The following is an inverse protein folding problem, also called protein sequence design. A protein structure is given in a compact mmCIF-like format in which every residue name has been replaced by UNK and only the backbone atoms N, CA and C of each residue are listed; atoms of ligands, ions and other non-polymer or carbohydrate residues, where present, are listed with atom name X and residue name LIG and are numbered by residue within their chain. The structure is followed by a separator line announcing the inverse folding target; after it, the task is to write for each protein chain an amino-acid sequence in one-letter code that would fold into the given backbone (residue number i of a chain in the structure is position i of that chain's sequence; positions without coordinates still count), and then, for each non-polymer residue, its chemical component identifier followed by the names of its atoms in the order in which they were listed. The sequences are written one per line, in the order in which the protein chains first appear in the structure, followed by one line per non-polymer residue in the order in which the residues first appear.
data_IF_665913732214
#
_entry.id   IF_665913732214
#
_cell.length_a   1.000
_cell.length_b   1.000
_cell.length_c   1.000
_cell.angle_alpha   90.00
_cell.angle_beta   90.00
_cell.angle_gamma   90.00
#
_symmetry.space_group_name_H-M   'P 1'
#
loop_
_entity.id
_entity.type
_entity.pdbx_description
1 polymer ?
#
# COMPACT_ATOMS: atom_id res chain seq x y z
N UNK A 1 37.15 17.89 -3.02
CA UNK A 1 35.41 17.83 -2.55
C UNK A 1 34.79 16.99 -3.56
N UNK A 2 34.66 15.68 -2.96
CA UNK A 2 33.77 14.57 -3.77
C UNK A 2 31.93 15.07 -4.14
N UNK A 3 32.29 15.25 -5.38
CA UNK A 3 30.48 15.49 -5.54
C UNK A 3 29.65 14.86 -5.01
N UNK A 4 28.66 14.94 -4.68
CA UNK A 4 28.00 13.84 -4.00
C UNK A 4 26.74 13.46 -5.39
N UNK A 5 27.27 12.22 -6.03
CA UNK A 5 26.38 11.74 -6.89
C UNK A 5 24.82 11.57 -6.35
N UNK A 6 24.21 12.32 -6.77
CA UNK A 6 22.43 12.35 -6.15
C UNK A 6 22.21 10.65 -6.56
N UNK A 7 21.72 9.95 -6.13
CA UNK A 7 21.49 8.74 -6.27
C UNK A 7 19.93 9.08 -7.04
N UNK A 8 20.01 8.22 -8.24
CA UNK A 8 18.75 7.76 -9.25
C UNK A 8 17.33 7.79 -8.70
N UNK A 9 16.68 8.95 -8.57
CA UNK A 9 15.07 8.34 -8.20
C UNK A 9 14.46 7.51 -8.85
N UNK A 10 13.49 6.77 -7.99
CA UNK A 10 13.20 5.61 -8.54
C UNK A 10 11.85 5.81 -9.07
N UNK A 11 11.34 5.81 -10.63
CA UNK A 11 10.51 6.00 -11.02
C UNK A 11 9.42 4.65 -11.20
N UNK A 12 8.68 4.66 -10.87
CA UNK A 12 7.47 3.31 -11.23
C UNK A 12 6.47 3.52 -11.21
N UNK A 13 6.10 2.88 -12.06
CA UNK A 13 4.24 2.85 -12.38
C UNK A 13 3.72 2.00 -12.62
N UNK A 14 2.21 1.65 -11.49
CA UNK A 14 1.16 0.40 -11.50
C UNK A 14 0.15 0.94 -12.58
N UNK A 15 0.10 0.30 -13.24
CA UNK A 15 -1.31 0.49 -14.23
C UNK A 15 -2.27 -0.49 -13.80
N UNK A 16 -1.66 -2.05 -12.71
CA UNK A 16 -2.39 -2.90 -12.49
C UNK A 16 -2.47 -3.52 -10.87
N UNK A 17 -2.94 -4.36 -10.18
CA UNK A 17 -2.34 -4.91 -9.32
C UNK A 17 -1.54 -5.90 -9.13
N UNK A 18 -0.33 -5.98 -8.19
CA UNK A 18 0.36 -6.75 -7.96
C UNK A 18 1.70 -6.88 -8.91
N UNK A 19 1.58 -5.48 -9.61
CA UNK A 19 2.67 -5.09 -10.40
C UNK A 19 4.18 -4.13 -9.64
N UNK A 20 3.64 -3.55 -8.65
CA UNK A 20 4.39 -2.57 -7.92
C UNK A 20 3.64 -2.79 -6.01
N UNK A 21 4.47 -3.55 -5.35
CA UNK A 21 4.49 -3.50 -3.39
C UNK A 21 5.66 -1.93 -3.00
N UNK A 22 4.89 -1.43 -2.32
CA UNK A 22 5.55 -0.68 -1.22
C UNK A 22 5.82 -1.42 0.01
N UNK A 23 7.14 -1.61 0.75
CA UNK A 23 6.98 -2.10 1.68
C UNK A 23 7.95 -1.53 2.67
N UNK A 24 7.17 -0.74 4.12
CA UNK A 24 7.70 -0.19 4.99
C UNK A 24 7.90 -0.85 6.77
N UNK A 25 8.46 -0.37 7.51
CA UNK A 25 8.03 -0.67 9.30
C UNK A 25 8.33 0.28 9.52
N UNK A 26 6.92 0.39 10.70
CA UNK A 26 6.59 1.25 11.66
C UNK A 26 6.90 0.97 13.23
N UNK A 27 7.66 1.67 13.78
CA UNK A 27 6.87 1.62 15.03
C UNK A 27 5.74 1.69 15.94
N UNK A 28 5.58 0.69 16.25
CA UNK A 28 4.73 0.50 17.43
C UNK A 28 4.72 1.03 19.16
N UNK A 29 4.27 1.44 20.23
CA UNK A 29 5.05 1.86 21.20
C UNK A 29 4.37 0.62 21.95
N UNK A 30 5.65 0.02 22.82
CA UNK A 30 5.25 -1.23 23.42
C UNK A 30 4.86 -0.46 24.64
N UNK A 31 4.90 -1.45 26.15
CA UNK A 31 3.83 -1.13 27.76
C UNK A 31 5.31 -0.42 28.38
N UNK A 32 6.13 -0.60 28.01
CA UNK A 32 7.16 0.71 28.58
C UNK A 32 7.71 1.67 27.74
N UNK A 33 8.54 2.78 28.40
CA UNK A 33 9.20 3.51 27.58
C UNK A 33 10.51 2.73 27.20
N UNK A 34 10.72 2.93 25.56
CA UNK A 34 11.59 2.31 25.10
C UNK A 34 11.82 0.92 24.62
N UNK A 35 10.25 0.15 24.82
CA UNK A 35 9.88 -0.66 24.55
C UNK A 35 9.07 -0.66 23.01
N UNK A 36 9.26 -0.99 21.95
CA UNK A 36 8.66 -0.95 20.71
C UNK A 36 8.53 -2.30 20.34
N UNK A 37 7.29 -2.62 19.43
CA UNK A 37 6.78 -3.55 18.45
C UNK A 37 7.17 -2.84 16.90
N UNK A 38 7.56 -3.90 16.10
CA UNK A 38 7.82 -3.50 14.55
C UNK A 38 6.57 -4.24 13.68
N UNK A 39 5.99 -3.08 12.94
CA UNK A 39 5.09 -3.45 12.14
C UNK A 39 5.64 -3.42 10.74
N UNK A 40 5.68 -4.41 10.15
CA UNK A 40 5.59 -4.99 9.05
C UNK A 40 4.79 -4.45 7.99
N UNK A 41 5.03 -3.62 6.99
CA UNK A 41 3.41 -3.80 5.81
C UNK A 41 4.01 -3.74 4.45
N UNK A 42 3.39 -4.49 3.60
CA UNK A 42 3.43 -4.57 2.04
C UNK A 42 2.11 -4.25 1.40
N UNK A 43 2.30 -3.36 0.82
CA UNK A 43 1.11 -2.35 0.28
C UNK A 43 1.05 -2.34 -1.27
N UNK A 44 0.10 -2.89 -1.90
CA UNK A 44 0.18 -2.46 -3.12
C UNK A 44 -0.21 -1.66 -3.34
N UNK A 45 0.67 -0.50 -4.20
CA UNK A 45 0.10 1.05 -4.54
C UNK A 45 -0.55 1.43 -5.64
N UNK A 46 -1.09 0.52 -6.54
CA UNK A 46 -2.34 0.71 -7.76
C UNK A 46 -3.66 0.55 -6.29
N UNK A 47 -3.87 -0.31 -5.83
CA UNK A 47 -5.29 -0.77 -5.45
C UNK A 47 -5.10 -0.23 -3.91
N UNK A 48 -4.44 0.35 -3.54
CA UNK A 48 -4.15 0.32 -1.85
C UNK A 48 -4.02 -0.50 -1.14
N UNK A 49 -4.09 -1.82 -1.45
CA UNK A 49 -4.41 -2.77 -0.86
C UNK A 49 -3.06 -3.55 -0.11
N UNK A 50 -3.56 -3.90 1.08
CA UNK A 50 -2.48 -4.13 2.27
C UNK A 50 -2.52 -5.70 1.53
N UNK A 51 -1.77 -6.01 1.07
CA UNK A 51 -1.17 -7.73 0.46
C UNK A 51 -0.36 -8.42 2.26
N UNK A 52 -0.14 -7.63 2.39
CA UNK A 52 1.00 -8.71 4.06
C UNK A 52 1.17 -7.49 4.81
N UNK A 53 1.54 -8.65 6.01
CA UNK A 53 1.80 -7.58 7.34
C UNK A 53 2.32 -8.46 8.24
N UNK A 54 3.37 -7.82 9.26
CA UNK A 54 3.08 -8.83 10.91
C UNK A 54 3.69 -7.92 11.74
N UNK A 55 3.48 -7.95 13.30
CA UNK A 55 4.25 -7.69 14.31
C UNK A 55 4.88 -7.98 14.84
N UNK A 56 6.10 -7.92 15.12
CA UNK A 56 7.27 -8.75 15.48
C UNK A 56 7.66 -7.73 16.69
N UNK A 57 8.74 -8.70 17.76
CA UNK A 57 9.64 -7.83 18.88
C UNK A 57 10.65 -6.91 18.45
N UNK A 58 11.20 -7.72 17.70
CA UNK A 58 12.52 -6.94 16.30
C UNK A 58 12.15 -7.01 15.12
N UNK A 59 13.28 -5.78 14.65
CA UNK A 59 13.69 -6.14 13.27
C UNK A 59 14.64 -7.07 12.79
N UNK A 60 14.15 -7.96 11.58
CA UNK A 60 15.12 -9.12 11.32
C UNK A 60 14.91 -9.36 10.34
N UNK A 61 16.07 -9.59 9.76
CA UNK A 61 15.81 -9.84 8.01
C UNK A 61 14.91 -11.68 7.57
N UNK A 62 15.40 -12.70 8.48
CA UNK A 62 14.79 -13.51 8.51
C UNK A 62 12.93 -14.01 8.67
N UNK A 63 12.60 -12.60 9.55
CA UNK A 63 11.26 -12.23 9.45
C UNK A 63 10.59 -11.36 8.11
N UNK A 64 11.37 -10.52 7.86
CA UNK A 64 11.14 -10.02 6.28
C UNK A 64 10.85 -10.86 5.35
N UNK A 65 12.08 -12.22 5.42
CA UNK A 65 11.93 -13.19 3.94
C UNK A 65 10.64 -13.66 4.25
N UNK A 66 10.21 -14.48 5.68
CA UNK A 66 9.39 -14.93 5.80
C UNK A 66 7.88 -14.24 5.35
N UNK A 67 8.12 -13.31 5.82
CA UNK A 67 6.51 -12.47 5.14
C UNK A 67 6.54 -11.92 4.00
N UNK A 68 7.42 -11.81 3.28
CA UNK A 68 7.44 -11.77 2.02
C UNK A 68 7.22 -13.18 0.54
N UNK A 69 7.90 -14.17 1.44
CA UNK A 69 7.40 -15.79 0.74
C UNK A 69 5.79 -15.96 0.84
N UNK A 70 5.25 -15.63 2.20
CA UNK A 70 4.30 -15.78 2.37
C UNK A 70 3.43 -15.10 1.52
N UNK A 71 3.10 -13.70 1.43
CA UNK A 71 2.64 -12.71 0.83
C UNK A 71 2.92 -12.92 -0.30
N UNK A 72 3.87 -13.32 -1.17
CA UNK A 72 3.86 -13.85 -3.01
C UNK A 72 3.29 -15.05 -3.04
N UNK A 73 3.36 -16.20 -2.29
CA UNK A 73 2.73 -16.82 -2.22
C UNK A 73 1.08 -16.87 -1.94
N UNK A 74 0.62 -15.87 -1.22
CA UNK A 74 -0.69 -15.55 -1.27
C UNK A 74 -0.99 -15.06 -2.50
N UNK A 75 -0.59 -14.05 -2.86
CA UNK A 75 -1.05 -13.10 -4.04
C UNK A 75 -0.62 -14.08 -5.04
N UNK A 76 0.12 -15.46 -5.59
CA UNK A 76 0.20 -15.57 -6.48
C UNK A 76 0.89 -14.87 -7.29
N UNK A 77 2.06 -14.40 -7.40
CA UNK A 77 3.07 -13.99 -7.69
C UNK A 77 4.36 -14.51 -8.47
N UNK A 78 3.97 -13.84 -10.00
CA UNK A 78 4.94 -15.08 -10.07
C UNK A 78 5.96 -14.29 -10.58
N UNK A 79 7.52 -14.96 -11.52
CA UNK A 79 8.68 -14.68 -11.34
C UNK A 79 8.63 -13.20 -12.39
N UNK A 80 9.77 -12.20 -12.11
CA UNK A 80 9.38 -10.73 -13.33
C UNK A 80 8.59 -10.59 -13.24
N UNK A 81 7.03 -10.43 -12.39
CA UNK A 81 6.04 -9.96 -12.30
C UNK A 81 5.87 -8.53 -11.19
N UNK A 82 6.66 -8.60 -10.33
CA UNK A 82 6.90 -7.67 -9.57
C UNK A 82 7.92 -6.84 -9.16
N UNK A 83 7.54 -5.57 -8.70
CA UNK A 83 8.70 -4.68 -8.61
C UNK A 83 8.16 -4.53 -6.94
N UNK A 84 9.20 -4.60 -5.91
CA UNK A 84 8.78 -4.32 -4.47
C UNK A 84 9.87 -3.02 -4.50
N UNK A 85 9.08 -1.93 -4.28
CA UNK A 85 9.77 -0.67 -3.49
C UNK A 85 10.16 0.21 -1.80
N UNK A 86 11.25 -0.27 -1.74
CA UNK A 86 11.61 -0.16 -0.19
C UNK A 86 12.33 0.97 0.38
N UNK A 87 12.31 1.48 1.61
CA UNK A 87 13.25 2.55 1.99
C UNK A 87 14.57 1.54 2.64
N UNK A 88 15.62 2.32 2.40
CA UNK A 88 17.04 2.22 3.12
C UNK A 88 17.35 1.84 4.59
N UNK A 89 16.04 1.53 5.04
CA UNK A 89 16.29 0.77 6.86
C UNK A 89 17.20 -0.82 5.99
N UNK A 90 17.94 -0.69 7.94
CA UNK A 90 19.00 -2.21 7.33
C UNK A 90 18.32 -3.52 7.03
N UNK A 91 16.87 -4.04 7.33
CA UNK A 91 16.11 -4.93 6.94
C UNK A 91 16.16 -5.00 6.20
N UNK A 92 15.43 -3.68 5.18
CA UNK A 92 15.34 -3.80 3.55
C UNK A 92 16.81 -3.69 2.66
N UNK A 93 17.34 -3.38 3.14
CA UNK A 93 19.03 -3.41 2.50
C UNK A 93 19.82 -5.04 2.78
N UNK A 94 19.56 -5.54 3.76
CA UNK A 94 19.68 -6.59 3.91
C UNK A 94 19.90 -7.58 2.84
N UNK A 95 21.65 -8.65 2.88
CA UNK A 95 21.57 -9.46 1.82
C UNK A 95 20.60 -10.71 1.71
N UNK A 96 20.02 -11.27 3.08
CA UNK A 96 19.61 -12.03 3.27
C UNK A 96 17.86 -11.95 1.63
N UNK A 97 17.62 -10.85 2.16
CA UNK A 97 16.60 -10.46 1.97
C UNK A 97 16.47 -10.06 0.14
N UNK A 98 17.78 -9.45 -0.17
CA UNK A 98 17.97 -9.18 -1.44
C UNK A 98 18.02 -10.17 -2.25
N UNK A 99 18.68 -11.29 -1.60
CA UNK A 99 19.18 -12.79 -2.56
C UNK A 99 17.64 -13.55 -2.67
N UNK A 100 16.25 -13.35 -1.33
CA UNK A 100 15.26 -14.08 -1.55
C UNK A 100 14.65 -13.34 -2.55
N UNK A 101 14.48 -12.37 -2.72
CA UNK A 101 13.94 -11.31 -3.76
C UNK A 101 14.70 -11.68 -5.07
N UNK A 102 15.88 -11.66 -5.54
CA UNK A 102 16.14 -12.48 -6.73
C UNK A 102 15.59 -14.22 -6.68
N UNK A 103 16.14 -14.81 -6.02
CA UNK A 103 15.49 -15.68 -5.91
C UNK A 103 13.78 -15.50 -6.82
N UNK A 104 12.86 -15.11 -6.63
CA UNK A 104 11.46 -15.13 -6.50
C UNK A 104 11.24 -14.06 -7.74
N UNK A 105 12.66 -13.96 -8.66
CA UNK A 105 12.27 -13.18 -9.77
C UNK A 105 11.71 -11.84 -9.22
N UNK A 106 11.55 -11.08 -8.40
CA UNK A 106 11.23 -9.89 -7.94
C UNK A 106 12.30 -8.87 -8.00
N UNK A 107 12.07 -7.59 -8.63
CA UNK A 107 12.43 -6.47 -8.53
C UNK A 107 12.83 -5.89 -7.64
N UNK A 108 13.45 -5.53 -7.01
CA UNK A 108 14.35 -4.73 -6.03
C UNK A 108 14.43 -3.10 -6.43
N UNK A 109 13.44 -1.71 -5.64
CA UNK A 109 13.96 -0.24 -5.99
C UNK A 109 13.99 0.03 -4.59
N UNK A 110 14.62 1.07 -4.53
CA UNK A 110 14.95 1.59 -3.09
C UNK A 110 14.90 3.50 -3.18
N UNK A 111 14.30 3.89 -2.53
CA UNK A 111 14.46 5.35 -1.68
C UNK A 111 15.61 6.01 -1.86
N UNK A 112 15.86 7.28 -2.36
CA UNK A 112 16.56 8.17 -2.36
C UNK A 112 17.93 7.71 -1.26
N UNK A 113 19.17 7.84 -1.06
CA UNK A 113 20.17 8.03 0.04
C UNK A 113 19.32 9.17 0.72
N UNK A 114 18.97 9.18 1.68
CA UNK A 114 18.98 10.31 3.26
C UNK A 114 17.21 10.59 2.71
N UNK A 115 16.61 10.21 1.73
CA UNK A 115 15.07 10.78 1.78
C UNK A 115 14.17 9.80 2.09
N UNK A 116 13.56 9.46 3.27
CA UNK A 116 12.32 8.70 3.19
C UNK A 116 10.85 9.25 2.28
N UNK A 117 11.05 10.28 2.26
CA UNK A 117 9.45 10.78 1.38
C UNK A 117 9.39 10.00 0.20
N UNK A 118 10.33 9.08 -0.54
CA UNK A 118 10.12 8.73 -1.60
C UNK A 118 9.20 7.21 -1.31
N UNK A 119 8.78 6.84 -0.34
CA UNK A 119 7.64 5.85 -0.37
C UNK A 119 6.10 6.43 0.41
N UNK A 120 5.60 7.38 -0.55
CA UNK A 120 4.58 7.88 0.27
C UNK A 120 3.44 7.32 0.27
N UNK A 121 3.07 5.86 -0.57
CA UNK A 121 1.49 4.99 0.36
C UNK A 121 2.14 4.25 1.54
N UNK A 122 2.80 4.07 1.80
CA UNK A 122 3.13 3.54 3.23
C UNK A 122 3.52 4.61 4.11
N UNK A 123 3.49 5.52 4.26
CA UNK A 123 3.62 6.98 4.56
C UNK A 123 1.87 7.26 5.04
N UNK A 124 1.25 7.41 4.13
CA UNK A 124 -0.40 7.82 3.99
C UNK A 124 -0.82 6.68 4.67
N UNK A 125 -0.95 5.35 4.46
CA UNK A 125 -1.28 4.16 5.40
C UNK A 125 -0.83 4.21 6.73
N UNK A 126 0.39 4.26 6.97
CA UNK A 126 0.63 4.50 8.34
C UNK A 126 0.08 5.85 9.51
N UNK A 127 0.08 6.84 8.29
CA UNK A 127 -1.12 8.17 8.71
C UNK A 127 -2.91 7.73 9.12
N UNK A 128 -3.16 6.57 8.11
CA UNK A 128 -4.23 6.32 8.02
C UNK A 128 -4.48 5.50 9.96
N UNK A 129 -3.64 4.19 9.90
CA UNK A 129 -3.51 3.69 11.00
C UNK A 129 -2.95 4.32 12.52
N UNK A 130 -2.41 5.52 12.46
CA UNK A 130 -2.11 6.20 13.46
C UNK A 130 -3.37 7.10 14.24
N UNK A 131 -3.82 7.40 13.17
CA UNK A 131 -4.36 8.80 13.69
C UNK A 131 -6.21 8.32 13.35
N UNK A 132 -6.27 7.09 13.79
CA UNK A 132 -8.10 6.77 14.24
C UNK A 132 -7.92 6.63 15.28
N UNK A 133 -9.25 7.10 16.06
CA UNK A 133 -9.20 7.59 17.07
C UNK A 133 -9.01 6.23 18.50
N UNK A 134 -9.38 4.90 18.04
CA UNK A 134 -8.90 3.92 18.38
C UNK A 134 -7.64 3.06 18.19
N UNK A 135 -6.29 4.00 17.82
CA UNK A 135 -5.40 3.79 17.81
C UNK A 135 -4.68 3.88 19.47
N UNK A 136 -3.85 3.30 20.35
CA UNK A 136 -4.12 3.47 21.28
C UNK A 136 -2.32 4.26 21.21
N UNK A 137 -2.17 4.69 22.75
CA UNK A 137 -1.17 5.46 22.94
C UNK A 137 0.22 4.41 23.20
N UNK A 138 -0.05 2.91 23.73
CA UNK A 138 0.67 2.23 23.89
C UNK A 138 0.08 0.81 24.08
N UNK A 139 0.28 0.20 23.21
CA UNK A 139 0.24 -1.85 23.81
C UNK A 139 0.80 -2.19 24.90
N UNK A 140 -0.12 -3.37 25.23
CA UNK A 140 0.53 -4.07 26.50
C UNK A 140 1.17 -5.30 26.22
N UNK A 141 0.57 -5.32 25.45
CA UNK A 141 1.53 -6.70 24.73
C UNK A 141 1.63 -7.04 23.33
N UNK A 142 2.73 -7.60 22.65
CA UNK A 142 2.61 -7.89 21.10
C UNK A 142 1.23 -8.18 20.56
N UNK A 143 0.41 -9.45 21.26
CA UNK A 143 -0.44 -10.04 20.88
C UNK A 143 -1.90 -8.68 21.12
N UNK A 144 -1.30 -7.72 21.74
CA UNK A 144 -2.56 -6.60 21.84
C UNK A 144 -2.30 -6.16 20.37
N UNK A 145 -1.27 -5.85 20.37
CA UNK A 145 -0.65 -5.06 18.93
C UNK A 145 -0.97 -6.08 17.74
N UNK A 146 -1.11 -7.10 17.50
CA UNK A 146 -1.59 -7.89 16.63
C UNK A 146 -2.76 -7.94 16.64
N UNK A 147 -3.60 -7.95 17.31
CA UNK A 147 -4.83 -7.99 17.56
C UNK A 147 -5.70 -6.82 17.03
N UNK A 148 -5.03 -5.77 17.65
CA UNK A 148 -5.29 -4.32 17.12
C UNK A 148 -5.15 -4.19 15.18
N UNK A 149 -4.04 -4.58 14.80
CA UNK A 149 -3.45 -5.01 13.58
C UNK A 149 -4.36 -5.65 13.19
N UNK A 150 -4.38 -6.71 13.35
CA UNK A 150 -6.02 -7.70 12.14
C UNK A 150 -7.04 -7.35 12.06
N UNK A 151 -7.66 -6.47 13.34
CA UNK A 151 -9.33 -5.75 13.06
C UNK A 151 -8.60 -4.44 12.22
N UNK A 152 -7.19 -3.77 12.11
CA UNK A 152 -7.71 -2.44 11.63
C UNK A 152 -7.35 -2.82 10.04
N UNK A 153 -6.84 -4.08 9.45
CA UNK A 153 -6.38 -4.50 8.33
C UNK A 153 -7.78 -4.98 7.29
N UNK A 154 -8.02 -5.89 8.23
CA UNK A 154 -9.70 -6.10 7.68
C UNK A 154 -9.97 -4.65 7.17
N UNK A 155 -10.65 -4.24 8.40
CA UNK A 155 -11.58 -2.95 8.12
C UNK A 155 -10.55 -1.37 6.87
N UNK A 156 -9.74 -1.70 7.04
CA UNK A 156 -8.67 -0.64 5.62
C UNK A 156 -8.94 -1.41 4.58
N UNK A 157 -8.90 -3.15 4.21
CA UNK A 157 -8.66 -3.74 2.90
C UNK A 157 -10.27 -3.57 2.55
N UNK A 158 -11.51 -3.84 3.20
CA UNK A 158 -12.44 -4.33 3.07
C UNK A 158 -13.41 -3.70 3.08
N UNK A 159 -13.23 -2.42 4.06
CA UNK A 159 -14.64 -1.91 4.36
C UNK A 159 -14.14 -0.16 4.05
N UNK A 160 -12.89 0.72 4.12
CA UNK A 160 -12.21 1.96 4.49
C UNK A 160 -12.58 2.11 2.43
N UNK A 161 -13.22 3.34 2.30
CA UNK A 161 -13.19 3.69 1.50
C UNK A 161 -12.20 4.78 1.20
N UNK A 162 -11.36 4.62 -0.60
CA UNK A 162 -10.14 5.86 -0.53
C UNK A 162 -11.18 6.40 -1.81
N UNK A 163 -10.47 8.03 -0.86
CA UNK A 163 -11.59 9.50 -1.82
C UNK A 163 -10.53 8.58 -3.65
N UNK A 164 -8.59 8.66 -3.20
CA UNK A 164 -8.33 8.50 -4.68
C UNK A 164 -8.81 7.21 -5.22
N UNK A 165 -9.61 6.49 -5.01
CA UNK A 165 -9.88 4.82 -5.35
C UNK A 165 -11.36 5.66 -5.89
N UNK A 166 -12.03 6.71 -6.07
CA UNK A 166 -13.44 6.68 -6.71
C UNK A 166 -14.25 6.25 -5.23
N UNK A 167 -13.56 6.30 -4.11
CA UNK A 167 -14.85 5.45 -3.07
C UNK A 167 -14.42 4.51 -2.93
N UNK A 168 -14.25 3.50 -3.55
CA UNK A 168 -14.00 2.08 -3.65
C UNK A 168 -12.86 1.62 -2.17
N UNK A 169 -13.35 0.48 -2.11
CA UNK A 169 -12.26 -0.44 -1.02
C UNK A 169 -11.04 -0.76 -1.60
N UNK A 170 -9.92 -0.73 -1.08
CA UNK A 170 -8.70 -1.24 -1.40
C UNK A 170 -8.91 -2.63 -2.03
N UNK A 171 -9.76 -3.43 -1.58
CA UNK A 171 -10.12 -4.97 -2.31
C UNK A 171 -10.62 -5.18 -3.34
N UNK A 172 -12.01 -4.04 -3.69
CA UNK A 172 -12.59 -3.94 -4.73
C UNK A 172 -11.50 -3.47 -6.08
N UNK A 173 -10.65 -2.95 -5.83
CA UNK A 173 -9.58 -2.48 -6.96
C UNK A 173 -9.19 -3.45 -7.17
N UNK A 174 -8.47 -4.38 -5.50
CA UNK A 174 -6.99 -5.64 -6.24
C UNK A 174 -7.63 -6.69 -6.79
N UNK A 175 -9.18 -6.87 -6.31
CA UNK A 175 -9.30 -8.20 -7.04
C UNK A 175 -10.44 -7.87 -7.90
N UNK A 176 -10.55 -6.57 -9.17
CA UNK A 176 -11.18 -6.41 -10.37
C UNK A 176 -12.50 -6.10 -10.15
N UNK A 177 -13.36 -5.69 -8.99
CA UNK A 177 -14.86 -5.75 -8.22
C UNK A 177 -15.15 -4.49 -8.80
N UNK A 178 -14.09 -3.25 -9.00
CA UNK A 178 -14.59 -2.16 -9.02
C UNK A 178 -15.60 -1.56 -9.94
N UNK A 179 -15.84 -2.38 -11.58
CA UNK A 179 -16.59 -1.95 -12.97
C UNK A 179 -18.40 -2.02 -11.72
N UNK A 180 -18.10 -3.80 -11.64
CA UNK A 180 -19.19 -4.21 -11.01
C UNK A 180 -20.05 -3.39 -9.83
N UNK A 181 -19.30 -2.71 -8.90
CA UNK A 181 -19.71 -1.96 -8.17
C UNK A 181 -20.15 -0.48 -8.73
N UNK A 182 -19.06 -0.35 -9.26
CA UNK A 182 -19.41 1.77 -10.02
C UNK A 182 -20.67 1.24 -11.12
N UNK A 183 -20.94 0.16 -11.27
CA UNK A 183 -22.42 -0.28 -12.34
C UNK A 183 -23.68 -0.14 -11.27
N UNK A 184 -23.44 -0.49 -10.37
CA UNK A 184 -24.61 -0.58 -9.28
C UNK A 184 -24.68 0.54 -8.77
N UNK A 185 -23.49 1.38 -8.12
CA UNK A 185 -23.62 2.82 -7.85
C UNK A 185 -24.55 4.07 -9.24
N UNK A 186 -24.10 3.74 -10.38
CA UNK A 186 -24.95 4.48 -11.23
C UNK A 186 -26.24 3.96 -11.47
N UNK A 187 -26.59 3.08 -11.08
CA UNK A 187 -28.17 2.23 -11.10
C UNK A 187 -29.11 3.69 -9.98
N UNK A 188 -28.46 3.28 -8.88
CA UNK A 188 -28.44 4.11 -7.59
C UNK A 188 -28.85 5.56 -7.74
N UNK A 189 -27.80 6.23 -8.83
CA UNK A 189 -27.24 7.74 -8.99
C UNK A 189 -28.55 7.87 -9.79
N UNK A 190 -29.01 7.23 -10.81
CA UNK A 190 -29.89 7.65 -11.95
C UNK A 190 -31.06 7.19 -11.01
N UNK A 191 -31.44 6.68 -10.27
CA UNK A 191 -33.01 6.10 -9.80
C UNK A 191 -32.89 7.45 -8.55
N UNK A 192 -32.18 8.27 -8.08
CA UNK A 192 -31.98 9.14 -7.48
C UNK A 192 -32.43 10.60 -7.76
N UNK A 193 -31.55 10.49 -9.37
CA UNK A 193 -31.72 11.54 -10.12
C UNK A 193 -33.24 11.64 -10.63
N UNK A 194 -34.01 10.37 -10.95
CA UNK A 194 -35.72 10.47 -11.50
C UNK A 194 -36.62 11.24 -10.51
N UNK A 195 -36.35 10.45 -9.18
CA UNK A 195 -37.02 10.59 -8.17
C UNK A 195 -36.69 12.14 -7.70
N UNK A 196 -35.87 12.89 -7.60
CA UNK A 196 -35.64 14.20 -6.89
C UNK A 196 -34.76 15.00 -8.42
N UNK A 197 -34.94 15.20 -9.15
CA UNK A 197 -34.63 16.15 -10.20
C UNK A 197 -33.72 17.74 -9.40
N UNK A 198 -34.80 18.41 -8.69
CA UNK A 198 -34.28 19.42 -8.26
C UNK A 198 -33.13 18.99 -7.38
N UNK A 199 -32.81 18.21 -6.59
CA UNK A 199 -31.32 18.48 -6.01
C UNK A 199 -30.01 18.37 -6.75
N UNK A 200 -30.12 17.79 -8.12
CA UNK A 200 -29.23 18.06 -8.84
C UNK A 200 -29.16 18.98 -9.87
N UNK A 201 -28.43 20.11 -9.23
CA UNK A 201 -28.61 21.98 -10.01
C UNK A 201 -28.10 21.78 -11.27
N UNK A 202 -27.51 20.92 -11.43
CA UNK A 202 -26.41 20.63 -13.27
C UNK A 202 -26.35 20.19 -14.22
N UNK A 203 -26.25 18.52 -13.81
CA UNK A 203 -26.35 17.47 -14.16
C UNK A 203 -26.65 16.41 -13.34
N UNK A 204 -27.27 14.94 -14.31
CA UNK A 204 -27.22 14.09 -13.48
C UNK A 204 -25.91 13.30 -13.07
N UNK A 205 -25.94 13.14 -11.59
CA UNK A 205 -25.32 12.55 -11.04
C UNK A 205 -24.15 11.08 -11.87
N UNK A 206 -22.93 11.01 -11.60
CA UNK A 206 -22.28 10.19 -11.86
C UNK A 206 -21.42 9.14 -11.21
N UNK A 207 -21.03 8.24 -10.73
CA UNK A 207 -20.07 7.45 -10.31
C UNK A 207 -19.15 7.80 -9.92
N UNK A 208 -18.20 8.43 -9.32
CA UNK A 208 -16.54 8.52 -9.41
C UNK A 208 -15.68 7.57 -10.67
N UNK A 209 -14.59 8.10 -11.13
CA UNK A 209 -13.57 7.63 -11.88
C UNK A 209 -12.87 6.92 -11.04
N UNK A 210 -12.83 5.41 -11.49
CA UNK A 210 -11.80 4.34 -11.14
C UNK A 210 -10.41 4.36 -11.55
N UNK A 211 -9.47 4.77 -10.31
CA UNK A 211 -7.75 5.23 -11.37
C UNK A 211 -7.26 4.22 -12.11
N UNK A 212 -6.61 4.60 -13.26
CA UNK A 212 -6.11 3.54 -14.17
C UNK A 212 -4.48 3.61 -14.04
N UNK A 213 -3.63 4.23 -13.20
CA UNK A 213 -2.62 4.23 -12.64
C UNK A 213 -2.16 4.84 -11.27
N UNK A 214 -0.50 4.29 -10.81
CA UNK A 214 -0.28 4.92 -9.85
C UNK A 214 1.16 5.22 -10.03
N UNK A 215 1.63 5.87 -9.15
CA UNK A 215 3.22 5.80 -9.70
C UNK A 215 4.02 6.50 -8.20
N UNK A 216 5.29 5.80 -8.20
CA UNK A 216 5.95 6.40 -7.11
C UNK A 216 6.86 7.08 -8.05
N UNK A 217 7.41 8.72 -7.93
CA UNK A 217 7.95 9.49 -8.55
C UNK A 217 7.99 9.24 -10.05
N UNK A 218 6.56 10.43 -10.34
CA UNK A 218 5.70 10.22 -11.52
C UNK A 218 6.95 10.28 -12.74
N UNK A 219 7.07 9.89 -14.08
CA UNK A 219 8.18 10.29 -14.81
C UNK A 219 7.70 11.59 -15.04
N UNK A 220 8.42 12.20 -15.97
CA UNK A 220 8.39 13.43 -16.61
C UNK A 220 7.53 13.32 -18.09
N UNK A 221 7.46 12.30 -18.48
CA UNK A 221 7.22 12.01 -19.84
C UNK A 221 6.19 10.68 -19.61
N UNK A 222 5.04 10.83 -20.21
CA UNK A 222 4.12 9.65 -20.18
C UNK A 222 4.38 8.93 -21.31
N UNK A 223 5.43 7.31 -21.06
CA UNK A 223 5.35 6.45 -21.45
C UNK A 223 4.15 6.07 -22.69
N UNK A 224 4.18 6.15 -23.83
CA UNK A 224 3.24 5.57 -24.93
C UNK A 224 2.95 4.55 -24.57
N UNK A 225 1.50 4.29 -24.54
CA UNK A 225 0.66 2.96 -24.84
C UNK A 225 1.40 1.99 -25.75
N UNK A 226 2.35 1.28 -25.58
CA UNK A 226 3.03 0.42 -27.11
C UNK A 226 2.12 -0.76 -27.45
N UNK A 227 0.90 -0.36 -28.59
CA UNK A 227 0.04 -1.05 -28.63
C UNK A 227 0.77 -2.58 -28.85
#
# INVERSE_FOLDING_TARGET
MHPYAGGHKPELVACQPNSVWSWDITKLHGPAKWNYYYLHVILDIFSRYVVGWMVASRESAALAEVLIRQTCAKQAIERDQLTIHADRGSSMTSKPVAFLLADLGITQSHSRPHVSNDNPFSEAQFKTLKYRPDFPGRFDSIEAARTHCHIFFGWYNDEHRHTGLGLHTAADIHYGLAETIRDKRATVLASAYAAHPERFVHKPPEPPKIPNTSWINRPDQPQEETQ
#
